data_IF_903402613034
#
_entry.id   IF_903402613034
#
_cell.length_a   1.000
_cell.length_b   1.000
_cell.length_c   1.000
_cell.angle_alpha   90.00
_cell.angle_beta   90.00
_cell.angle_gamma   90.00
#
_symmetry.space_group_name_H-M   'P 1'
#
loop_
_entity.id
_entity.type
_entity.pdbx_description
1 polymer ?
#
# COMPACT_ATOMS: atom_id res chain seq x y z
N UNK A 1 9.07 -25.67 22.60
CA UNK A 1 8.59 -24.05 21.22
C UNK A 1 10.51 -24.14 20.50
N UNK A 2 9.55 -24.77 19.13
CA UNK A 2 11.26 -24.19 18.15
C UNK A 2 12.12 -22.59 18.24
N UNK A 3 13.09 -22.70 18.43
CA UNK A 3 14.28 -21.40 18.42
C UNK A 3 13.66 -20.47 17.63
N UNK A 4 13.23 -20.81 15.99
CA UNK A 4 12.82 -20.47 15.26
C UNK A 4 11.52 -19.65 15.16
N UNK A 5 10.25 -20.52 15.80
CA UNK A 5 9.23 -19.71 16.54
C UNK A 5 9.16 -18.80 17.10
N UNK A 6 10.02 -19.01 18.47
CA UNK A 6 10.59 -17.89 19.18
C UNK A 6 11.01 -16.32 18.90
N UNK A 7 11.68 -16.48 17.64
CA UNK A 7 12.21 -15.57 16.66
C UNK A 7 11.46 -15.07 16.35
N UNK A 8 10.55 -15.98 15.72
CA UNK A 8 9.52 -15.01 14.73
C UNK A 8 8.27 -14.51 15.62
N UNK A 9 7.65 -14.79 16.67
CA UNK A 9 6.82 -14.47 17.61
C UNK A 9 7.47 -13.05 18.17
N UNK A 10 8.90 -13.26 18.70
CA UNK A 10 9.49 -12.09 18.90
C UNK A 10 9.90 -10.59 18.09
N UNK A 11 10.09 -11.21 16.75
CA UNK A 11 10.24 -9.92 15.57
C UNK A 11 8.28 -9.68 15.54
N UNK A 12 6.96 -10.30 15.69
CA UNK A 12 6.09 -9.94 15.87
C UNK A 12 5.98 -8.99 16.69
N UNK A 13 6.03 -9.76 17.91
CA UNK A 13 6.36 -8.36 18.73
C UNK A 13 6.44 -6.84 18.60
N UNK A 14 7.65 -6.85 18.30
CA UNK A 14 8.77 -6.00 18.48
C UNK A 14 7.97 -4.47 16.71
N UNK A 15 6.85 -5.50 16.02
CA UNK A 15 6.60 -4.26 14.91
C UNK A 15 5.23 -3.63 15.61
N UNK A 16 4.97 -3.90 16.84
CA UNK A 16 3.85 -2.75 17.44
C UNK A 16 4.64 -2.26 18.86
N UNK A 17 5.71 -2.09 18.64
CA UNK A 17 6.81 -1.28 19.47
C UNK A 17 7.25 0.08 19.21
N UNK A 18 7.51 1.35 20.08
CA UNK A 18 8.31 1.58 19.60
C UNK A 18 9.86 1.86 19.05
N UNK A 19 10.49 2.23 18.32
CA UNK A 19 12.19 1.82 17.88
C UNK A 19 12.58 2.10 19.08
N UNK A 20 13.31 1.42 19.53
CA UNK A 20 14.74 1.59 20.51
C UNK A 20 15.77 1.08 19.66
N UNK A 21 16.72 1.67 20.19
CA UNK A 21 18.54 1.43 19.33
C UNK A 21 18.54 -0.15 19.67
N UNK A 22 18.68 -1.02 20.46
CA UNK A 22 18.12 -2.06 21.17
C UNK A 22 17.53 -2.82 20.08
N UNK A 23 15.78 -2.48 20.16
CA UNK A 23 14.98 -3.85 19.08
C UNK A 23 15.50 -3.35 17.54
N UNK A 24 16.38 -2.18 17.21
CA UNK A 24 16.83 -1.72 16.04
C UNK A 24 17.57 -2.80 15.68
N UNK A 25 18.76 -2.79 16.38
CA UNK A 25 20.01 -4.08 16.45
C UNK A 25 19.14 -5.43 16.19
N UNK A 26 18.32 -6.12 16.79
CA UNK A 26 17.93 -6.95 16.68
C UNK A 26 16.96 -7.25 15.90
N UNK A 27 16.14 -6.50 14.97
CA UNK A 27 15.74 -6.69 13.83
C UNK A 27 16.75 -6.37 12.36
N UNK A 28 17.70 -5.32 12.42
CA UNK A 28 19.00 -5.86 11.82
C UNK A 28 19.72 -7.01 11.42
N UNK A 29 20.15 -7.56 13.06
CA UNK A 29 20.35 -8.95 12.46
C UNK A 29 19.73 -9.82 12.34
N UNK A 30 18.37 -9.73 12.40
CA UNK A 30 17.59 -11.06 11.98
C UNK A 30 17.36 -10.70 10.30
N UNK A 31 17.88 -9.57 9.84
CA UNK A 31 17.58 -9.31 8.39
C UNK A 31 18.59 -10.40 7.72
N UNK A 32 19.66 -10.08 8.22
CA UNK A 32 21.24 -11.49 7.62
C UNK A 32 20.68 -12.90 8.45
N UNK A 33 19.42 -13.42 8.53
CA UNK A 33 19.24 -14.60 9.03
C UNK A 33 19.31 -15.67 7.90
N UNK A 34 19.52 -16.90 8.00
CA UNK A 34 19.64 -17.74 7.03
C UNK A 34 17.93 -18.37 6.55
N UNK A 35 17.39 -17.75 7.28
CA UNK A 35 15.79 -18.23 7.25
C UNK A 35 14.94 -16.87 7.21
N UNK A 36 14.23 -17.16 5.70
CA UNK A 36 13.26 -16.56 5.09
C UNK A 36 11.97 -15.69 5.61
N UNK A 37 11.43 -16.74 6.49
CA UNK A 37 10.71 -16.21 7.30
C UNK A 37 11.29 -14.95 8.48
N UNK A 38 12.23 -15.54 8.99
CA UNK A 38 13.17 -14.56 9.89
C UNK A 38 13.45 -13.09 9.11
N UNK A 39 13.78 -13.49 8.08
CA UNK A 39 14.00 -12.44 7.83
C UNK A 39 13.08 -11.36 7.20
N UNK A 40 12.02 -11.51 6.48
CA UNK A 40 10.50 -11.37 5.97
C UNK A 40 9.50 -10.90 7.20
N UNK A 41 9.57 -11.17 8.39
CA UNK A 41 9.21 -10.97 9.38
C UNK A 41 9.64 -9.32 10.50
N UNK A 42 11.19 -9.97 9.99
CA UNK A 42 12.22 -8.21 10.47
C UNK A 42 11.77 -7.65 9.43
N UNK A 43 11.88 -7.60 8.32
CA UNK A 43 11.14 -6.38 7.28
C UNK A 43 9.91 -5.86 7.28
N UNK A 44 9.08 -6.73 8.39
CA UNK A 44 7.98 -6.11 8.32
C UNK A 44 7.79 -4.82 9.86
N UNK A 45 8.77 -5.55 10.80
CA UNK A 45 8.78 -4.61 12.11
C UNK A 45 9.42 -3.14 11.76
N UNK A 46 10.35 -3.17 10.62
CA UNK A 46 11.03 -2.16 10.09
C UNK A 46 9.72 -1.45 9.19
N UNK A 47 8.88 -1.98 8.59
CA UNK A 47 8.14 -1.44 7.88
C UNK A 47 6.63 -1.03 8.39
N UNK A 48 6.80 -1.51 9.84
CA UNK A 48 6.05 -0.97 10.74
C UNK A 48 6.26 0.34 11.51
N UNK A 49 7.63 0.33 11.86
CA UNK A 49 7.93 1.60 12.14
C UNK A 49 8.12 2.29 11.39
N UNK A 50 8.78 2.62 9.85
CA UNK A 50 8.30 3.31 9.07
C UNK A 50 9.41 4.37 9.37
N UNK A 51 9.40 5.64 8.48
CA UNK A 51 10.38 6.41 8.44
C UNK A 51 11.63 6.26 7.32
N UNK A 52 11.85 7.67 7.25
CA UNK A 52 13.37 7.14 6.08
C UNK A 52 14.50 6.74 6.34
N UNK A 53 15.10 6.34 7.30
CA UNK A 53 15.54 5.30 7.37
C UNK A 53 15.52 3.81 7.58
N UNK A 54 14.44 3.53 7.91
CA UNK A 54 14.12 2.04 7.64
C UNK A 54 13.39 1.65 6.08
N UNK A 55 12.93 2.92 5.68
CA UNK A 55 12.61 2.75 4.39
C UNK A 55 14.06 2.38 3.33
N UNK A 56 14.92 3.09 3.79
CA UNK A 56 16.22 2.94 2.75
C UNK A 56 16.50 1.54 3.05
N UNK A 57 16.77 0.68 3.95
CA UNK A 57 17.17 -0.05 4.50
C UNK A 57 16.08 -1.30 4.00
N UNK A 58 15.18 -1.16 3.73
CA UNK A 58 14.27 -2.09 3.32
C UNK A 58 14.25 -1.79 1.33
N UNK A 59 14.24 -0.96 0.85
CA UNK A 59 14.45 -0.69 -0.21
C UNK A 59 16.03 -1.54 -0.93
N UNK A 60 17.19 -1.06 0.23
CA UNK A 60 18.41 -1.77 -0.61
C UNK A 60 18.32 -3.66 -0.52
N UNK A 61 17.49 -3.80 0.35
CA UNK A 61 17.29 -5.49 0.86
C UNK A 61 16.18 -6.03 -0.60
N UNK A 62 15.40 -4.84 -0.99
CA UNK A 62 14.57 -5.21 -1.73
C UNK A 62 15.66 -5.44 -3.11
N UNK A 63 16.48 -4.71 -3.27
CA UNK A 63 17.17 -4.42 -4.66
C UNK A 63 18.33 -5.78 -4.52
N UNK A 64 18.99 -6.46 -3.36
CA UNK A 64 19.81 -7.25 -3.66
C UNK A 64 18.89 -8.68 -3.81
N UNK A 65 17.86 -8.93 -2.97
CA UNK A 65 16.69 -10.11 -2.93
C UNK A 65 16.35 -10.59 -4.29
N UNK A 66 16.52 -12.00 -4.36
CA UNK A 66 16.36 -12.61 -6.01
C UNK A 66 14.39 -12.51 -6.18
N UNK A 67 14.97 -11.95 -7.39
CA UNK A 67 13.56 -11.50 -7.91
C UNK A 67 12.69 -13.31 -7.96
N UNK A 68 11.07 -12.73 -7.33
CA UNK A 68 10.26 -13.93 -7.39
C UNK A 68 10.55 -14.72 -5.99
N UNK A 69 11.06 -13.97 -5.04
CA UNK A 69 11.52 -15.17 -4.09
C UNK A 69 10.09 -14.30 -3.04
N UNK A 70 9.64 -15.49 -2.12
CA UNK A 70 8.65 -15.44 -0.98
C UNK A 70 9.26 -14.01 0.06
N UNK A 71 10.81 -14.17 0.38
CA UNK A 71 11.39 -12.77 0.25
C UNK A 71 11.17 -11.43 0.07
N UNK A 72 11.08 -11.50 -1.26
CA UNK A 72 11.21 -10.22 -2.23
C UNK A 72 9.43 -9.90 -1.89
N UNK A 73 8.77 -10.82 -1.88
CA UNK A 73 7.28 -10.65 -1.82
C UNK A 73 6.98 -10.16 -0.15
N UNK A 74 7.64 -10.21 0.50
CA UNK A 74 7.48 -10.11 2.40
C UNK A 74 8.02 -8.37 2.22
N UNK A 75 9.39 -8.00 1.87
CA UNK A 75 9.90 -6.42 1.67
C UNK A 75 8.92 -6.01 1.12
N UNK A 76 8.44 -6.32 0.10
CA UNK A 76 7.37 -5.43 -0.51
C UNK A 76 6.32 -5.12 -0.02
N UNK A 77 5.37 -6.16 0.81
CA UNK A 77 4.55 -5.73 1.44
C UNK A 77 5.44 -4.92 2.74
N UNK A 78 6.07 -4.97 3.19
CA UNK A 78 7.00 -3.74 4.19
C UNK A 78 6.98 -2.49 4.20
N UNK A 79 7.49 -2.72 2.53
CA UNK A 79 7.73 -1.18 2.17
C UNK A 79 6.07 -0.35 1.93
N UNK A 80 5.24 -0.79 1.34
CA UNK A 80 3.85 -0.24 1.76
C UNK A 80 3.19 0.06 2.90
N UNK A 81 3.75 -0.81 4.33
CA UNK A 81 3.73 -0.51 5.61
C UNK A 81 4.61 1.03 5.81
N UNK A 82 5.72 0.98 5.27
CA UNK A 82 6.39 1.92 5.80
C UNK A 82 6.27 3.73 5.06
N UNK A 83 5.71 3.38 3.29
CA UNK A 83 5.60 4.81 2.90
C UNK A 83 4.16 5.37 3.65
N UNK A 84 5.20 6.85 3.50
CA UNK A 84 4.54 7.95 4.07
C UNK A 84 3.88 8.88 2.64
N UNK A 85 2.90 10.16 2.79
CA UNK A 85 2.52 10.82 1.96
C UNK A 85 3.76 11.87 1.12
N UNK A 86 4.99 11.88 1.95
CA UNK A 86 6.10 12.69 1.55
C UNK A 86 6.68 11.89 0.76
N UNK A 87 6.73 10.48 0.86
CA UNK A 87 7.68 9.88 -0.86
C UNK A 87 6.75 9.48 -2.24
N UNK A 88 5.88 10.72 -1.66
CA UNK A 88 5.12 10.27 -3.16
C UNK A 88 5.59 10.94 -4.92
N UNK A 89 6.21 11.72 -4.52
CA UNK A 89 6.87 12.63 -5.48
C UNK A 89 8.12 11.63 -6.08
N UNK A 90 8.68 10.96 -5.30
CA UNK A 90 10.24 9.69 -5.73
C UNK A 90 9.27 8.74 -5.80
N UNK A 91 8.06 8.63 -5.23
CA UNK A 91 6.82 7.33 -6.06
C UNK A 91 6.30 7.14 -7.33
N UNK A 92 5.97 8.26 -7.79
CA UNK A 92 5.54 8.99 -9.16
C UNK A 92 7.00 8.58 -10.23
N UNK A 93 7.93 9.33 -9.66
CA UNK A 93 9.25 9.43 -10.73
C UNK A 93 9.40 7.90 -10.36
N UNK A 94 9.60 6.88 -10.03
CA UNK A 94 9.94 5.68 -10.15
C UNK A 94 8.75 4.83 -10.92
N UNK A 95 7.19 5.52 -10.96
CA UNK A 95 6.36 4.99 -11.88
C UNK A 95 7.29 4.97 -13.58
N UNK A 96 8.09 6.39 -13.84
CA UNK A 96 8.42 6.85 -15.18
C UNK A 96 9.61 6.00 -15.84
N UNK A 97 10.33 6.22 -14.48
CA UNK A 97 11.86 5.68 -14.55
C UNK A 97 12.40 4.57 -13.46
N UNK A 98 12.06 3.93 -13.80
CA UNK A 98 12.39 2.69 -12.69
C UNK A 98 13.60 2.48 -11.86
N UNK A 99 14.27 2.63 -10.98
CA UNK A 99 15.12 2.78 -10.68
C UNK A 99 15.06 1.46 -9.52
N UNK A 100 15.72 1.98 -8.30
CA UNK A 100 15.62 0.46 -7.43
C UNK A 100 14.20 -0.25 -6.75
N UNK A 101 13.29 0.42 -7.50
CA UNK A 101 11.83 -0.10 -7.31
C UNK A 101 11.35 -0.33 -8.78
N UNK A 102 10.31 -1.77 -8.87
CA UNK A 102 10.31 -1.77 -9.95
C UNK A 102 8.57 -0.98 -10.06
N UNK A 103 8.24 -0.70 -11.36
CA UNK A 103 7.25 0.20 -11.42
C UNK A 103 5.65 -0.40 -10.74
N UNK A 104 5.94 -1.76 -10.73
CA UNK A 104 4.50 -2.23 -10.04
C UNK A 104 4.49 -2.52 -8.72
N UNK A 105 5.59 -2.13 -8.30
CA UNK A 105 5.73 -2.12 -6.79
C UNK A 105 5.59 -0.17 -5.89
N UNK A 106 6.01 0.24 -7.40
CA UNK A 106 5.91 1.59 -6.64
C UNK A 106 4.36 1.84 -6.91
N UNK A 107 3.57 1.76 -7.85
CA UNK A 107 1.70 1.34 -7.46
C UNK A 107 1.39 0.61 -6.77
N UNK A 108 1.78 0.23 -5.99
CA UNK A 108 1.53 -0.63 -4.70
C UNK A 108 1.43 0.23 -3.56
N UNK A 109 2.85 0.53 -3.61
CA UNK A 109 3.18 1.49 -2.25
C UNK A 109 2.32 2.70 -2.50
N UNK A 110 2.01 3.72 -3.95
CA UNK A 110 1.20 4.38 -4.30
C UNK A 110 -0.21 4.43 -3.80
N UNK A 111 -0.69 3.20 -3.79
CA UNK A 111 -2.22 2.86 -3.26
C UNK A 111 -2.54 2.69 -1.82
N UNK A 112 -1.28 2.82 -1.03
CA UNK A 112 -1.19 2.77 0.31
C UNK A 112 -1.33 4.41 0.82
N UNK A 113 -1.00 5.39 -0.17
CA UNK A 113 -0.86 6.93 0.21
C UNK A 113 -2.56 7.51 0.83
N UNK A 114 -2.09 8.83 1.42
CA UNK A 114 -3.91 9.26 1.63
C UNK A 114 -4.59 9.66 0.31
N UNK A 115 -5.46 10.28 0.63
CA UNK A 115 -6.44 10.30 -1.01
C UNK A 115 -5.85 11.35 -1.38
N UNK A 116 -5.58 12.54 -1.00
CA UNK A 116 -4.98 13.65 -1.51
C UNK A 116 -3.99 13.51 -2.28
N UNK A 117 -2.84 13.02 -1.98
CA UNK A 117 -1.54 12.54 -2.38
C UNK A 117 -2.19 11.46 -3.70
N UNK A 118 -3.07 10.29 -3.34
CA UNK A 118 -3.27 9.43 -4.30
C UNK A 118 -4.12 10.37 -5.69
N UNK A 119 -4.67 11.49 -5.21
CA UNK A 119 -5.32 12.20 -6.67
C UNK A 119 -4.15 12.90 -7.30
N UNK A 120 -3.39 13.32 -6.99
CA UNK A 120 -2.36 14.10 -7.25
C UNK A 120 -1.88 12.93 -8.09
N UNK A 121 -0.63 11.65 -7.51
CA UNK A 121 -0.52 10.83 -8.65
C UNK A 121 -1.11 10.33 -9.50
N UNK A 122 -2.54 9.95 -9.43
CA UNK A 122 -3.62 9.48 -10.72
C UNK A 122 -3.47 11.04 -12.07
N UNK A 123 -3.80 11.98 -11.24
CA UNK A 123 -3.31 13.05 -12.47
C UNK A 123 -2.27 13.05 -13.15
N UNK A 124 -1.11 12.79 -12.85
CA UNK A 124 0.13 12.57 -13.36
C UNK A 124 0.64 11.53 -14.32
N UNK A 125 0.02 10.44 -13.70
CA UNK A 125 -0.80 9.03 -14.59
C UNK A 125 -1.24 9.11 -15.73
N UNK A 126 -2.25 10.16 -15.71
CA UNK A 126 -2.88 10.43 -16.41
C UNK A 126 -2.24 10.95 -18.29
N UNK A 127 -1.20 10.28 -18.50
CA UNK A 127 -0.59 10.69 -19.78
C UNK A 127 -1.09 10.26 -20.77
N UNK A 128 -0.40 10.75 -22.05
CA UNK A 128 -0.33 10.35 -23.40
C UNK A 128 -0.02 9.16 -24.19
N UNK A 129 0.96 8.73 -23.04
CA UNK A 129 1.63 7.40 -23.40
C UNK A 129 1.32 6.01 -22.95
N UNK A 130 1.15 5.00 -23.37
CA UNK A 130 0.72 3.85 -23.38
C UNK A 130 0.83 3.14 -21.91
N UNK A 131 2.41 3.34 -21.49
CA UNK A 131 2.79 2.22 -20.55
C UNK A 131 2.11 3.16 -19.01
N UNK A 132 2.70 4.59 -18.96
CA UNK A 132 1.59 5.35 -18.18
C UNK A 132 0.36 5.40 -18.00
N UNK A 133 -0.12 5.09 -19.02
CA UNK A 133 -2.42 5.01 -18.67
C UNK A 133 -2.57 3.63 -18.42
N UNK A 134 -1.22 2.69 -18.72
CA UNK A 134 -1.72 1.30 -18.33
C UNK A 134 -0.81 0.93 -16.63
N UNK A 135 -0.40 1.81 -15.94
CA UNK A 135 0.09 1.87 -14.29
C UNK A 135 -0.89 2.98 -13.78
N UNK A 136 -1.94 3.95 -14.66
CA UNK A 136 -3.20 4.25 -14.40
C UNK A 136 -3.96 3.70 -13.81
N UNK A 137 -4.18 2.94 -14.82
CA UNK A 137 -5.69 1.66 -14.89
C UNK A 137 -5.48 0.81 -13.16
N UNK A 138 -4.07 0.22 -13.10
CA UNK A 138 -3.58 -0.84 -12.08
C UNK A 138 -3.88 0.04 -11.13
N UNK A 139 -3.20 1.81 -11.00
CA UNK A 139 -3.47 2.34 -9.49
C UNK A 139 -5.00 2.49 -9.54
N UNK A 140 -5.52 3.03 -10.51
CA UNK A 140 -6.96 3.15 -10.23
C UNK A 140 -7.85 1.76 -9.32
N UNK A 141 -7.40 0.92 -10.36
CA UNK A 141 -7.83 -0.74 -9.35
C UNK A 141 -7.45 -0.86 -7.58
N UNK A 142 -5.99 -0.03 -7.68
CA UNK A 142 -5.98 -0.54 -6.04
C UNK A 142 -5.94 -0.05 -5.25
N UNK A 143 -6.88 1.29 -5.79
CA UNK A 143 -7.21 2.77 -4.89
C UNK A 143 -8.59 3.08 -4.13
N UNK A 144 -9.42 2.10 -3.45
CA UNK A 144 -10.51 1.96 -3.29
C UNK A 144 -10.87 3.74 -3.07
N UNK A 145 -10.38 4.22 -1.80
CA UNK A 145 -10.85 5.22 -1.85
C UNK A 145 -11.04 6.58 -2.69
N UNK A 146 -10.54 6.24 -3.69
CA UNK A 146 -10.81 7.25 -4.94
C UNK A 146 -11.67 7.28 -5.70
N UNK A 147 -13.11 8.54 -5.22
CA UNK A 147 -14.43 8.54 -5.26
C UNK A 147 -14.43 8.21 -7.06
N UNK A 148 -13.81 8.47 -7.60
CA UNK A 148 -14.08 8.60 -9.86
C UNK A 148 -13.82 7.30 -9.65
N UNK A 149 -12.96 6.69 -9.11
CA UNK A 149 -12.57 5.18 -9.92
C UNK A 149 -13.23 4.19 -10.79
N UNK A 150 -14.26 4.42 -10.65
CA UNK A 150 -15.41 3.68 -11.34
C UNK A 150 -15.30 4.01 -13.05
N UNK A 151 -15.76 6.07 -13.12
CA UNK A 151 -15.89 6.26 -13.94
C UNK A 151 -14.65 6.30 -14.65
N UNK A 152 -13.28 6.31 -14.18
CA UNK A 152 -12.22 6.93 -14.54
C UNK A 152 -11.62 5.17 -15.40
N UNK A 153 -12.34 4.32 -14.52
CA UNK A 153 -12.02 2.68 -15.58
C UNK A 153 -12.72 2.64 -16.88
N UNK A 154 -14.47 3.16 -16.63
CA UNK A 154 -15.38 3.35 -17.21
C UNK A 154 -14.38 3.73 -18.73
N UNK A 155 -14.08 4.89 -18.72
CA UNK A 155 -13.12 5.94 -19.53
C UNK A 155 -12.13 4.98 -20.35
N UNK A 156 -11.10 4.67 -19.55
CA UNK A 156 -10.17 3.63 -20.25
C UNK A 156 -10.96 1.76 -20.51
N UNK A 157 -12.25 1.46 -20.13
CA UNK A 157 -12.06 0.65 -20.76
C UNK A 157 -12.75 0.48 -22.36
N UNK A 158 -12.68 2.31 -22.68
CA UNK A 158 -12.54 2.07 -24.61
C UNK A 158 -11.30 3.39 -25.00
N UNK A 159 -10.36 2.66 -24.01
CA UNK A 159 -8.98 3.30 -24.45
C UNK A 159 -8.47 2.58 -25.80
N UNK A 160 -7.99 4.25 -26.95
CA UNK A 160 -7.13 3.56 -27.87
C UNK A 160 -6.21 2.08 -28.14
N UNK A 161 -5.60 2.22 -27.14
CA UNK A 161 -4.65 0.88 -26.77
C UNK A 161 -5.71 -0.41 -26.56
N UNK A 162 -5.57 -1.33 -27.22
CA UNK A 162 -6.58 -2.52 -26.67
C UNK A 162 -6.20 -3.43 -25.73
N UNK A 163 -5.07 -3.09 -25.25
CA UNK A 163 -4.12 -4.30 -23.83
C UNK A 163 -4.79 -3.47 -22.70
N UNK A 164 -5.02 -1.64 -22.94
CA UNK A 164 -5.57 -1.19 -21.60
C UNK A 164 -6.88 -1.29 -21.46
N UNK A 165 -7.52 -1.00 -22.41
CA UNK A 165 -9.31 -1.19 -22.66
C UNK A 165 -9.52 -2.53 -22.42
N UNK A 166 -9.16 -3.84 -22.46
CA UNK A 166 -8.72 -5.33 -22.03
C UNK A 166 -8.81 -5.11 -20.57
N UNK A 167 -7.49 -4.41 -20.10
CA UNK A 167 -7.20 -4.42 -18.67
C UNK A 167 -7.99 -3.68 -17.80
N UNK A 168 -8.90 -2.50 -18.37
CA UNK A 168 -9.93 -1.35 -17.80
C UNK A 168 -11.44 -2.76 -17.55
N UNK A 169 -11.75 -2.97 -18.59
CA UNK A 169 -12.89 -4.09 -18.59
C UNK A 169 -12.56 -5.38 -17.43
N UNK A 170 -11.64 -6.19 -17.33
CA UNK A 170 -11.85 -6.97 -16.50
C UNK A 170 -11.33 -6.49 -15.10
N UNK A 171 -10.99 -5.59 -15.08
CA UNK A 171 -11.20 -4.62 -13.41
C UNK A 171 -12.37 -4.34 -13.08
N UNK A 172 -13.41 -3.58 -13.85
CA UNK A 172 -14.38 -3.20 -13.94
C UNK A 172 -15.56 -4.50 -14.02
N UNK A 173 -15.31 -5.64 -14.21
CA UNK A 173 -15.72 -7.04 -14.09
C UNK A 173 -15.57 -7.45 -12.92
N UNK A 174 -14.39 -7.32 -12.32
CA UNK A 174 -13.79 -8.16 -10.97
C UNK A 174 -14.52 -7.48 -9.82
N UNK A 175 -14.26 -5.50 -10.16
CA UNK A 175 -15.37 -4.76 -9.37
C UNK A 175 -17.16 -5.15 -9.07
N UNK A 176 -17.05 -5.17 -10.30
CA UNK A 176 -18.82 -5.19 -9.92
C UNK A 176 -19.05 -6.69 -9.43
N UNK A 177 -18.36 -7.84 -8.94
CA UNK A 177 -18.71 -9.22 -8.45
C UNK A 177 -18.18 -8.87 -7.02
N UNK A 178 -16.87 -7.72 -6.43
CA UNK A 178 -16.53 -8.25 -5.10
C UNK A 178 -17.21 -6.38 -4.26
N UNK A 179 -17.59 -6.36 -5.37
CA UNK A 179 -17.91 -4.23 -4.73
C UNK A 179 -19.03 -3.85 -5.50
N UNK A 180 -19.95 -4.34 -5.67
CA UNK A 180 -21.61 -4.40 -7.10
C UNK A 180 -22.39 -2.96 -6.01
N UNK A 181 -22.07 -2.09 -5.10
CA UNK A 181 -22.41 -1.16 -4.46
C UNK A 181 -21.92 0.28 -5.38
N UNK A 182 -20.67 -0.16 -5.31
CA UNK A 182 -20.00 0.86 -6.40
C UNK A 182 -20.53 1.01 -8.27
N UNK A 183 -21.82 0.30 -8.29
CA UNK A 183 -21.98 0.50 -9.40
C UNK A 183 -23.70 0.50 -9.31
N UNK A 184 -24.10 0.92 -8.12
CA UNK A 184 -25.59 1.13 -8.19
C UNK A 184 -25.64 2.53 -7.94
N UNK A 185 -25.37 3.49 -8.45
CA UNK A 185 -25.55 4.82 -8.59
C UNK A 185 -26.84 5.52 -8.18
N UNK A 186 -27.58 4.85 -8.55
CA UNK A 186 -29.18 5.74 -8.05
C UNK A 186 -28.88 5.71 -6.46
N UNK A 187 -29.50 7.22 -6.73
CA UNK A 187 -29.47 8.09 -5.29
C UNK A 187 -30.50 7.11 -4.61
N UNK A 188 -29.72 6.59 -3.56
CA UNK A 188 -30.70 5.95 -2.83
C UNK A 188 -32.00 6.69 -2.58
N UNK A 189 -33.24 6.47 -1.91
CA UNK A 189 -34.79 6.88 -1.99
C UNK A 189 -34.06 7.51 -0.33
N UNK A 190 -34.76 8.20 0.13
CA UNK A 190 -33.99 8.53 1.73
C UNK A 190 -34.73 7.39 2.46
N UNK A 191 -33.64 6.38 3.45
CA UNK A 191 -34.52 4.60 3.42
C UNK A 191 -34.05 5.16 5.04
N UNK A 192 -35.38 5.51 5.78
CA UNK A 192 -35.16 5.60 6.88
C UNK A 192 -34.24 4.62 8.22
N UNK A 193 -33.72 3.87 7.67
CA UNK A 193 -32.57 2.98 8.17
C UNK A 193 -31.33 3.05 8.69
N UNK A 194 -31.22 3.09 10.26
CA UNK A 194 -30.56 3.38 11.37
C UNK A 194 -29.47 2.72 10.94
N UNK A 195 -29.34 1.47 9.89
CA UNK A 195 -27.67 0.68 9.73
C UNK A 195 -26.76 1.02 9.40
N UNK A 196 -26.57 2.74 8.44
CA UNK A 196 -25.32 2.93 8.18
C UNK A 196 -24.51 3.94 8.92
N UNK A 197 -25.32 4.39 9.80
CA UNK A 197 -24.51 4.96 11.01
C UNK A 197 -23.64 4.29 11.75
N UNK A 198 -23.21 2.92 11.82
CA UNK A 198 -22.20 1.93 12.81
C UNK A 198 -21.10 1.93 11.80
N UNK A 199 -20.89 2.03 11.28
CA UNK A 199 -19.55 1.16 10.25
C UNK A 199 -18.96 2.68 10.44
N UNK A 200 -19.22 3.77 9.82
CA UNK A 200 -18.19 5.06 10.32
C UNK A 200 -17.99 5.58 11.74
N UNK A 201 -18.83 5.09 12.25
CA UNK A 201 -18.05 5.52 13.81
C UNK A 201 -16.78 4.76 14.35
N UNK A 202 -16.76 3.22 13.77
CA UNK A 202 -15.71 2.69 14.11
C UNK A 202 -14.39 2.90 13.27
N UNK A 203 -14.70 3.33 12.22
CA UNK A 203 -13.30 4.22 11.63
C UNK A 203 -12.93 5.36 12.50
N UNK A 204 -14.22 6.23 12.15
CA UNK A 204 -13.64 7.39 12.95
C UNK A 204 -13.08 7.36 14.40
N UNK A 205 -13.52 6.78 15.09
CA UNK A 205 -13.02 6.36 16.49
C UNK A 205 -11.47 5.27 17.02
N UNK A 206 -11.46 4.75 15.65
CA UNK A 206 -9.63 3.91 15.61
C UNK A 206 -8.67 5.32 15.10
N UNK A 207 -8.93 5.98 14.21
CA UNK A 207 -8.42 7.22 13.81
C UNK A 207 -8.08 8.27 14.95
N UNK A 208 -9.38 8.48 15.42
CA UNK A 208 -9.09 9.64 16.57
C UNK A 208 -8.50 9.26 17.98
N UNK A 209 -8.75 8.06 18.42
CA UNK A 209 -7.57 7.18 19.58
C UNK A 209 -6.18 7.53 19.04
N UNK A 210 -5.71 7.28 17.51
CA UNK A 210 -4.34 7.48 16.95
C UNK A 210 -4.02 8.71 17.60
N UNK A 211 -4.85 9.30 16.79
CA UNK A 211 -4.49 11.03 16.95
C UNK A 211 -4.24 11.88 18.92
N UNK A 212 -4.97 11.17 19.49
CA UNK A 212 -5.06 11.76 20.85
C UNK A 212 -3.46 10.85 21.11
N UNK A 213 -3.49 9.74 20.98
CA UNK A 213 -1.64 8.79 21.79
C UNK A 213 -1.01 10.13 20.75
N UNK A 214 -0.74 10.19 19.85
CA UNK A 214 0.54 10.97 19.04
C UNK A 214 0.46 12.29 20.33
N UNK A 215 -0.54 13.02 20.49
CA UNK A 215 -0.33 13.93 21.02
C UNK A 215 0.04 14.09 22.52
N UNK A 216 -0.37 12.94 23.01
CA UNK A 216 0.24 12.80 24.98
C UNK A 216 1.43 12.25 24.90
N UNK A 217 2.45 12.09 23.40
CA UNK A 217 3.66 11.94 23.72
C UNK A 217 4.82 12.86 23.32
N UNK A 218 3.91 14.27 22.73
CA UNK A 218 4.18 15.19 22.78
C UNK A 218 3.85 16.27 23.61
N UNK A 219 3.84 15.93 25.23
CA UNK A 219 3.42 17.10 25.87
C UNK A 219 4.68 16.38 26.91
#
# INVERSE_FOLDING_TARGET
>A
MDMLQQQCERLKFLAGKPETEAARNEVLLALTSKWDGVRVNAAKVLGSWGGPANMAVLLHRYAETRQYSGERSGIRKALCLAVSDNDAHWLIDCCFKPGLVERSCAIEMLSHLSGNVLHQALARLNGQDDEVRHLHCDLLFRTRSYPDRIKSLQALSSDINPTIALRARQYLSWLKWVEPALFNTEPAKPNHSSRGKAFDRKFNRAKQKRQLAIRKESM
#
